data_IF_260757717270
#
_entry.id   IF_260757717270
#
_cell.length_a   1.000
_cell.length_b   1.000
_cell.length_c   1.000
_cell.angle_alpha   90.00
_cell.angle_beta   90.00
_cell.angle_gamma   90.00
#
_symmetry.space_group_name_H-M   'P 1'
#
loop_
_entity.id
_entity.type
_entity.pdbx_description
1 polymer ?
#
# COMPACT_ATOMS: atom_id res chain seq x y z
N UNK A 1 25.77 -11.24 -22.13
CA UNK A 1 24.14 -11.13 -21.98
C UNK A 1 23.71 -10.31 -22.17
N UNK A 2 22.34 -9.78 -23.00
CA UNK A 2 21.81 -8.38 -23.26
C UNK A 2 20.67 -8.48 -22.42
N UNK A 3 20.42 -7.68 -21.66
CA UNK A 3 19.53 -7.35 -19.86
C UNK A 3 18.18 -7.18 -20.88
N UNK A 4 17.00 -7.79 -20.05
CA UNK A 4 15.78 -7.79 -21.17
C UNK A 4 15.46 -6.59 -21.14
N UNK A 5 14.73 -5.93 -22.45
CA UNK A 5 14.35 -4.70 -22.55
C UNK A 5 13.68 -4.14 -21.64
N UNK A 6 13.93 -2.79 -21.43
CA UNK A 6 13.07 -1.32 -20.72
C UNK A 6 11.61 -1.65 -20.90
N UNK A 7 10.68 -2.03 -20.03
CA UNK A 7 9.57 -1.75 -19.48
C UNK A 7 9.31 -0.43 -20.32
N UNK A 8 8.03 -0.53 -21.68
CA UNK A 8 7.89 0.97 -22.21
C UNK A 8 6.67 1.76 -20.99
N UNK A 9 7.72 2.49 -20.74
CA UNK A 9 6.75 3.56 -19.89
C UNK A 9 5.44 3.82 -20.95
N UNK A 10 4.12 3.43 -20.47
CA UNK A 10 2.93 3.85 -21.22
C UNK A 10 2.88 5.52 -21.44
N UNK A 11 3.33 5.48 -22.15
CA UNK A 11 2.87 7.04 -22.90
C UNK A 11 1.51 7.44 -23.11
N UNK A 12 1.17 7.73 -22.74
CA UNK A 12 -0.57 8.36 -22.52
C UNK A 12 -0.36 9.42 -23.63
N UNK A 13 -1.04 8.51 -24.80
CA UNK A 13 -1.73 8.56 -25.74
C UNK A 13 -2.21 9.42 -26.17
N UNK A 14 -2.89 10.48 -26.79
CA UNK A 14 -4.15 11.40 -26.91
C UNK A 14 -5.15 10.57 -27.42
N UNK A 15 -5.39 9.69 -26.87
CA UNK A 15 -6.54 8.67 -27.73
C UNK A 15 -6.82 8.00 -26.36
N UNK A 16 -8.39 7.69 -25.72
CA UNK A 16 -8.52 6.80 -24.25
C UNK A 16 -8.03 5.81 -24.29
N UNK A 17 -7.68 5.30 -23.03
CA UNK A 17 -7.05 3.99 -22.63
C UNK A 17 -7.82 2.46 -23.18
N UNK A 18 -6.52 1.97 -23.80
CA UNK A 18 -6.99 0.66 -24.26
C UNK A 18 -7.10 -0.45 -23.85
N UNK A 19 -8.69 -0.45 -22.85
CA UNK A 19 -8.83 -1.41 -21.43
C UNK A 19 -8.47 -2.34 -21.91
N UNK A 20 -9.18 -3.50 -23.20
CA UNK A 20 -8.68 -4.07 -23.86
C UNK A 20 -7.63 -5.08 -24.11
N UNK A 21 -7.05 -4.35 -23.92
CA UNK A 21 -5.22 -4.49 -23.97
C UNK A 21 -4.71 -4.48 -22.29
N UNK A 22 -4.84 -3.57 -22.19
CA UNK A 22 -4.54 -3.69 -20.29
C UNK A 22 -5.19 -4.84 -19.82
N UNK A 23 -6.44 -5.45 -20.51
CA UNK A 23 -7.20 -6.96 -19.93
C UNK A 23 -6.56 -7.67 -19.77
N UNK A 24 -6.05 -8.10 -21.49
CA UNK A 24 -5.23 -8.82 -22.24
C UNK A 24 -3.68 -9.37 -21.11
N UNK A 25 -3.38 -8.48 -20.58
CA UNK A 25 -2.00 -8.75 -19.75
C UNK A 25 -2.44 -9.59 -18.52
N UNK A 26 -3.32 -9.95 -18.07
CA UNK A 26 -4.39 -10.52 -16.73
C UNK A 26 -4.87 -11.90 -17.02
N UNK A 27 -4.37 -12.79 -17.28
CA UNK A 27 -4.17 -14.06 -17.55
C UNK A 27 -5.93 -14.45 -16.82
N UNK A 28 -5.83 -14.43 -15.85
CA UNK A 28 -6.92 -14.46 -14.90
C UNK A 28 -8.55 -14.06 -15.62
N UNK A 29 -8.30 -12.88 -16.30
CA UNK A 29 -9.62 -12.10 -16.29
C UNK A 29 -9.70 -12.81 -18.35
N UNK A 30 -8.80 -13.53 -18.27
CA UNK A 30 -9.62 -14.52 -20.10
C UNK A 30 -10.29 -15.33 -19.90
N UNK A 31 -10.96 -15.71 -18.20
CA UNK A 31 -11.68 -17.40 -17.81
C UNK A 31 -13.20 -16.42 -18.54
N UNK A 32 -13.91 -17.43 -18.78
CA UNK A 32 -15.31 -17.37 -18.78
C UNK A 32 -15.45 -18.27 -17.58
N UNK A 33 -17.24 -17.86 -17.36
CA UNK A 33 -17.66 -18.36 -15.71
C UNK A 33 -19.27 -18.26 -16.53
N UNK A 34 -19.85 -19.36 -16.26
CA UNK A 34 -21.19 -19.75 -16.74
C UNK A 34 -21.04 -19.44 -18.42
N UNK A 35 -20.02 -19.86 -18.93
CA UNK A 35 -20.31 -19.17 -20.54
C UNK A 35 -20.37 -17.78 -21.03
N UNK A 36 -19.87 -16.91 -19.69
CA UNK A 36 -20.01 -15.62 -20.08
C UNK A 36 -18.46 -14.93 -19.68
N UNK A 37 -17.84 -13.99 -20.53
CA UNK A 37 -16.80 -13.55 -19.85
C UNK A 37 -16.60 -13.48 -18.59
N UNK A 38 -15.48 -13.63 -17.60
CA UNK A 38 -15.05 -12.58 -16.01
C UNK A 38 -15.54 -11.32 -16.05
N UNK A 39 -16.32 -10.89 -14.95
CA UNK A 39 -16.24 -10.26 -14.51
C UNK A 39 -15.55 -10.00 -12.94
N UNK A 40 -14.96 -9.17 -12.87
CA UNK A 40 -14.32 -9.39 -11.40
C UNK A 40 -14.33 -7.65 -11.03
N UNK A 41 -14.98 -7.61 -9.57
CA UNK A 41 -14.77 -6.41 -9.38
C UNK A 41 -14.65 -6.39 -7.91
N UNK A 42 -13.67 -7.51 -7.52
CA UNK A 42 -12.83 -7.35 -5.88
C UNK A 42 -12.03 -6.82 -6.05
N UNK A 43 -11.39 -6.60 -7.20
CA UNK A 43 -9.77 -5.88 -6.81
C UNK A 43 -9.31 -4.98 -5.66
N UNK A 44 -9.99 -4.58 -4.42
CA UNK A 44 -9.95 -3.86 -3.10
C UNK A 44 -9.18 -5.13 -2.35
N UNK A 45 -9.93 -6.25 -2.78
CA UNK A 45 -9.56 -7.49 -1.27
C UNK A 45 -8.38 -8.47 -2.31
N UNK A 46 -8.56 -8.43 -3.81
CA UNK A 46 -7.74 -9.15 -4.17
C UNK A 46 -7.35 -8.63 -5.81
N UNK A 47 -6.60 -8.15 -5.87
CA UNK A 47 -5.83 -7.31 -7.48
C UNK A 47 -5.07 -8.70 -7.92
N UNK A 48 -5.78 -8.58 -8.76
CA UNK A 48 -5.02 -10.12 -9.94
C UNK A 48 -3.73 -9.91 -10.67
N UNK A 49 -2.73 -10.73 -10.69
CA UNK A 49 -1.80 -10.66 -11.10
C UNK A 49 -1.28 -10.22 -13.00
N UNK A 50 -1.06 -9.41 -13.36
CA UNK A 50 -0.28 -9.32 -14.90
C UNK A 50 0.37 -10.68 -15.25
N UNK A 51 0.94 -11.30 -16.35
CA UNK A 51 1.59 -12.13 -17.00
C UNK A 51 3.24 -11.92 -16.49
N UNK A 52 3.27 -11.09 -16.72
CA UNK A 52 4.83 -9.77 -16.54
C UNK A 52 5.18 -10.59 -15.18
N UNK A 53 4.41 -10.59 -14.05
CA UNK A 53 4.39 -10.92 -12.63
C UNK A 53 4.49 -12.23 -12.11
N UNK A 54 3.40 -12.97 -12.78
CA UNK A 54 3.81 -14.70 -12.88
C UNK A 54 4.89 -14.97 -13.21
N UNK A 55 5.23 -14.71 -14.37
CA UNK A 55 6.59 -14.84 -15.15
C UNK A 55 8.05 -14.22 -14.34
N UNK A 56 8.07 -13.36 -13.84
CA UNK A 56 9.14 -12.67 -13.20
C UNK A 56 9.09 -13.74 -11.50
N UNK A 57 8.11 -13.86 -11.23
CA UNK A 57 8.34 -15.12 -10.01
C UNK A 57 8.54 -16.49 -9.89
N UNK A 58 8.30 -16.83 -11.50
CA UNK A 58 8.49 -18.56 -12.06
C UNK A 58 9.82 -17.99 -12.48
N UNK A 59 10.16 -17.14 -13.09
CA UNK A 59 11.95 -17.28 -13.71
C UNK A 59 12.76 -17.20 -12.41
N UNK A 60 12.32 -16.73 -11.11
CA UNK A 60 13.26 -16.18 -10.15
C UNK A 60 13.50 -17.44 -9.16
N UNK A 61 12.32 -18.05 -8.61
CA UNK A 61 12.16 -19.36 -8.66
C UNK A 61 13.04 -20.49 -9.14
N UNK A 62 12.88 -20.59 -10.84
CA UNK A 62 13.65 -21.60 -11.06
C UNK A 62 15.28 -21.31 -12.12
N UNK A 63 15.65 -20.04 -11.35
CA UNK A 63 16.76 -19.39 -11.87
C UNK A 63 18.21 -18.67 -10.75
N UNK A 64 17.47 -18.19 -9.57
CA UNK A 64 18.03 -17.23 -8.87
C UNK A 64 17.79 -17.56 -7.82
N UNK A 65 17.01 -18.48 -7.41
CA UNK A 65 15.58 -18.27 -5.82
C UNK A 65 17.64 -18.92 -5.11
N UNK A 66 17.81 -17.60 -4.23
CA UNK A 66 18.70 -17.91 -2.86
C UNK A 66 18.50 -16.74 -2.28
N UNK A 67 19.28 -16.20 -1.04
CA UNK A 67 19.51 -16.23 0.41
C UNK A 67 19.35 -14.75 0.07
N UNK A 68 18.43 -13.46 0.24
CA UNK A 68 18.81 -12.13 -0.50
C UNK A 68 19.93 -11.75 0.98
N UNK A 69 21.07 -10.82 0.35
CA UNK A 69 21.94 -10.39 1.70
C UNK A 69 22.81 -11.53 2.35
N UNK A 70 23.82 -11.05 2.45
CA UNK A 70 24.98 -12.02 3.18
C UNK A 70 25.74 -13.18 2.50
N UNK A 71 25.01 -13.47 0.97
CA UNK A 71 25.61 -14.45 0.34
C UNK A 71 26.80 -14.37 -0.28
N UNK A 72 27.62 -15.41 -0.08
CA UNK A 72 28.91 -14.67 -0.72
C UNK A 72 29.19 -15.94 -1.99
N UNK A 73 28.17 -16.12 -2.39
CA UNK A 73 28.10 -16.91 -4.04
C UNK A 73 27.16 -16.52 -4.72
N UNK A 74 27.78 -16.16 -6.36
CA UNK A 74 26.85 -15.75 -7.51
C UNK A 74 25.30 -15.69 -7.36
N UNK A 75 24.85 -17.08 -7.16
CA UNK A 75 23.05 -16.89 -7.03
C UNK A 75 22.87 -15.94 -5.66
N UNK A 76 23.15 -15.25 -4.68
CA UNK A 76 23.27 -14.96 -3.55
C UNK A 76 23.25 -13.44 -4.11
N UNK A 77 24.24 -12.80 -4.90
CA UNK A 77 24.77 -11.76 -5.54
C UNK A 77 23.41 -11.08 -6.29
N UNK A 78 23.20 -12.30 -7.22
CA UNK A 78 22.03 -11.99 -7.98
C UNK A 78 20.74 -12.19 -7.52
N UNK A 79 20.17 -12.12 -6.58
CA UNK A 79 19.35 -12.21 -5.94
C UNK A 79 19.24 -11.47 -5.07
N UNK A 80 20.20 -10.76 -4.36
CA UNK A 80 20.28 -9.37 -3.65
C UNK A 80 20.37 -8.24 -4.61
N UNK A 81 20.91 -8.31 -5.93
CA UNK A 81 20.71 -7.15 -6.99
C UNK A 81 19.47 -7.00 -7.10
N UNK A 82 18.99 -8.36 -7.67
CA UNK A 82 17.31 -8.15 -8.26
C UNK A 82 16.25 -7.51 -6.53
N UNK A 83 16.29 -7.38 -5.85
CA UNK A 83 15.52 -7.30 -4.25
C UNK A 83 16.25 -6.22 -4.20
N UNK A 84 17.38 -5.18 -4.45
CA UNK A 84 17.66 -3.71 -3.43
C UNK A 84 17.12 -2.95 -4.83
N UNK A 85 17.33 -3.68 -6.40
CA UNK A 85 16.69 -3.04 -7.32
C UNK A 85 15.45 -3.06 -7.87
N UNK A 86 15.34 -3.82 -7.15
CA UNK A 86 13.46 -3.33 -7.08
C UNK A 86 12.70 -2.54 -6.02
N UNK A 87 13.63 -2.81 -4.85
CA UNK A 87 13.61 -1.78 -3.70
C UNK A 87 13.57 -0.48 -4.01
N UNK A 88 14.94 0.31 -4.91
CA UNK A 88 15.34 1.59 -5.55
C UNK A 88 14.12 1.91 -6.26
N UNK A 89 13.26 0.93 -7.33
CA UNK A 89 12.38 1.62 -7.93
C UNK A 89 11.32 1.94 -7.60
N UNK A 90 10.53 0.96 -6.52
CA UNK A 90 9.78 1.37 -5.63
C UNK A 90 9.82 2.55 -4.90
N UNK A 91 10.96 2.84 -4.54
CA UNK A 91 11.06 4.11 -3.87
C UNK A 91 10.91 5.50 -4.60
N UNK A 92 11.67 4.81 -5.60
CA UNK A 92 11.60 5.88 -6.69
C UNK A 92 10.15 6.35 -7.08
N UNK A 93 9.48 5.58 -7.15
CA UNK A 93 7.80 5.61 -7.87
C UNK A 93 7.29 6.59 -6.59
N UNK A 94 7.09 6.76 -5.16
CA UNK A 94 6.85 6.74 -4.55
C UNK A 94 7.30 7.99 -3.69
N UNK A 95 8.67 8.79 -4.40
CA UNK A 95 9.67 9.39 -4.49
C UNK A 95 10.16 10.12 -2.91
N UNK A 96 10.47 8.62 -2.43
CA UNK A 96 11.36 8.00 -0.99
C UNK A 96 12.43 7.72 -1.78
N UNK A 97 13.46 7.30 -0.27
CA UNK A 97 14.95 6.71 -0.50
C UNK A 97 14.99 5.35 -0.01
N UNK A 98 15.34 4.50 -0.92
CA UNK A 98 15.72 3.47 -0.91
C UNK A 98 15.89 2.80 0.70
N UNK A 99 16.53 3.69 1.52
CA UNK A 99 16.81 3.50 3.04
C UNK A 99 15.43 3.65 3.55
N UNK A 100 14.30 4.66 3.09
CA UNK A 100 13.61 5.17 4.02
C UNK A 100 12.18 3.38 3.40
N UNK A 101 12.22 2.92 2.48
CA UNK A 101 11.28 1.82 2.14
C UNK A 101 11.57 0.50 2.98
N UNK A 102 10.25 -0.03 3.70
CA UNK A 102 10.40 -1.53 4.20
C UNK A 102 9.80 -1.67 3.24
N UNK A 103 10.04 -3.30 2.63
CA UNK A 103 9.07 -4.55 1.86
C UNK A 103 8.35 -5.09 3.04
N UNK A 104 7.39 -5.38 2.95
CA UNK A 104 6.48 -6.46 4.01
C UNK A 104 5.82 -7.33 3.51
N UNK A 105 4.86 -7.96 3.66
CA UNK A 105 4.03 -8.99 3.49
C UNK A 105 2.25 -8.07 2.88
N UNK A 106 2.47 -6.80 3.18
CA UNK A 106 0.88 -6.11 2.85
C UNK A 106 0.88 -4.95 4.39
N UNK A 107 -0.41 -4.47 3.88
CA UNK A 107 -0.41 -3.28 4.76
C UNK A 107 -1.17 -3.23 6.03
N UNK A 108 -1.75 -4.48 6.36
CA UNK A 108 -2.34 -4.90 8.08
C UNK A 108 -0.21 -5.28 8.76
N UNK A 109 0.39 -5.69 8.35
CA UNK A 109 1.40 -6.17 8.74
C UNK A 109 2.50 -4.51 8.62
N UNK A 110 2.24 -3.75 7.96
CA UNK A 110 2.96 -2.60 7.88
C UNK A 110 2.78 -1.61 9.24
N UNK A 111 1.28 -1.49 9.32
CA UNK A 111 0.48 -0.90 10.40
C UNK A 111 1.02 -1.11 11.55
N UNK A 112 0.84 -3.07 11.72
CA UNK A 112 1.14 -3.03 12.71
C UNK A 112 2.52 -3.21 13.31
N UNK A 113 3.60 -2.79 12.14
CA UNK A 113 4.98 -2.80 12.71
C UNK A 113 5.14 -1.44 13.15
N UNK A 114 4.52 -0.19 12.40
CA UNK A 114 4.13 0.96 13.10
C UNK A 114 3.60 0.99 14.51
N UNK A 115 2.75 0.34 14.71
CA UNK A 115 1.99 0.62 15.75
C UNK A 115 3.34 0.17 17.23
N UNK A 116 3.56 -1.23 16.75
CA UNK A 116 4.63 -1.87 17.96
C UNK A 116 5.73 -0.76 18.12
N UNK A 117 6.69 -0.70 16.57
CA UNK A 117 7.92 -0.24 16.81
C UNK A 117 8.26 1.30 16.76
N UNK A 118 7.28 2.40 17.31
CA UNK A 118 7.10 3.60 16.87
C UNK A 118 5.72 4.14 18.09
N UNK A 119 4.71 3.57 17.71
CA UNK A 119 3.75 4.30 18.46
C UNK A 119 3.98 3.63 20.31
N UNK A 120 3.55 2.56 20.59
CA UNK A 120 3.54 1.65 21.44
C UNK A 120 4.78 2.23 22.73
N UNK A 121 6.11 2.73 21.87
CA UNK A 121 7.15 2.87 23.06
C UNK A 121 6.98 4.94 23.21
N UNK A 122 5.98 5.39 22.34
CA UNK A 122 6.14 7.16 22.46
C UNK A 122 4.66 7.51 22.69
N UNK A 123 3.56 6.60 22.46
CA UNK A 123 2.31 7.66 23.21
C UNK A 123 2.14 7.37 24.48
N UNK A 124 1.21 7.74 25.23
CA UNK A 124 1.07 7.76 26.56
C UNK A 124 -0.34 8.32 26.93
N UNK A 125 -1.15 8.68 28.39
CA UNK A 125 -1.81 8.98 28.70
C UNK A 125 -2.05 10.64 28.36
N UNK A 126 -3.10 11.25 27.79
CA UNK A 126 -2.72 12.25 27.22
C UNK A 126 -2.77 12.85 25.72
N UNK A 127 -2.43 11.61 25.42
CA UNK A 127 -2.17 11.21 23.56
C UNK A 127 -3.30 11.14 23.20
N UNK A 128 -3.58 11.79 21.45
CA UNK A 128 -4.73 11.03 21.37
C UNK A 128 -4.21 10.67 19.69
N UNK A 129 -4.97 9.57 19.29
CA UNK A 129 -4.56 8.82 17.62
C UNK A 129 -6.04 9.08 16.88
N UNK A 130 -6.08 10.05 15.67
CA UNK A 130 -7.21 10.63 15.04
C UNK A 130 -6.92 9.30 14.53
N UNK A 131 -8.11 9.02 13.77
CA UNK A 131 -8.40 8.31 12.61
C UNK A 131 -10.07 8.84 12.04
N UNK A 132 -9.81 8.15 10.70
CA UNK A 132 -11.24 8.32 10.12
C UNK A 132 -11.88 7.26 10.09
N UNK A 133 -13.43 7.86 9.99
CA UNK A 133 -14.26 6.76 10.40
C UNK A 133 -15.12 5.54 9.18
N UNK A 134 -13.95 5.69 8.38
CA UNK A 134 -14.01 4.60 6.67
C UNK A 134 -12.53 4.21 6.91
N UNK A 135 -12.33 3.96 7.81
CA UNK A 135 -11.13 2.70 7.92
C UNK A 135 -10.69 1.65 8.02
N UNK A 136 -10.46 1.05 7.49
CA UNK A 136 -10.32 -0.25 7.20
C UNK A 136 -9.83 -1.22 8.43
N UNK A 137 -10.50 -2.16 9.11
CA UNK A 137 -10.12 -2.83 10.58
C UNK A 137 -8.52 -3.14 10.16
N UNK A 138 -7.73 -3.14 9.88
CA UNK A 138 -5.94 -2.86 9.54
C UNK A 138 -6.09 -1.77 10.44
N UNK A 139 -5.90 -0.40 9.71
CA UNK A 139 -5.61 0.29 10.50
C UNK A 139 -6.49 1.09 11.40
N UNK A 140 -7.77 0.12 11.85
CA UNK A 140 -8.57 0.53 13.43
C UNK A 140 -7.57 -0.13 14.51
N UNK A 141 -7.54 -1.43 14.14
CA UNK A 141 -7.67 -2.52 15.45
C UNK A 141 -6.18 -1.99 16.33
N UNK A 142 -5.23 -2.30 15.29
CA UNK A 142 -3.59 -1.64 15.50
C UNK A 142 -3.66 -0.42 16.52
N UNK A 143 -4.47 0.67 16.47
CA UNK A 143 -4.12 2.02 17.30
C UNK A 143 -4.92 1.40 18.76
N UNK A 144 -6.18 0.57 18.48
CA UNK A 144 -6.95 0.53 19.78
C UNK A 144 -5.93 -0.26 20.62
N UNK A 145 -5.51 -1.13 20.02
CA UNK A 145 -4.06 -2.17 20.92
C UNK A 145 -3.51 -0.88 21.89
N UNK A 146 -2.40 0.16 21.30
CA UNK A 146 -1.89 0.75 21.67
C UNK A 146 -2.37 1.83 22.74
N UNK A 147 -3.50 2.28 21.85
CA UNK A 147 -4.51 3.37 23.29
C UNK A 147 -4.67 1.89 24.43
N UNK A 148 -5.10 0.95 24.14
CA UNK A 148 -5.50 0.26 25.65
C UNK A 148 -4.03 -0.08 26.59
N UNK A 149 -2.85 -0.21 25.95
CA UNK A 149 -1.76 -0.60 26.86
C UNK A 149 -1.28 0.85 27.35
N UNK A 150 -1.38 2.22 26.52
CA UNK A 150 -0.73 3.12 26.66
C UNK A 150 -1.15 4.26 27.35
N UNK A 151 -2.45 4.55 27.47
CA UNK A 151 -3.98 5.06 28.18
C UNK A 151 -4.04 5.90 26.97
N UNK A 152 -3.72 6.23 25.44
CA UNK A 152 -3.50 7.32 24.59
C UNK A 152 -5.36 6.89 24.42
N UNK A 153 -5.57 8.13 23.84
CA UNK A 153 -7.03 8.35 23.17
C UNK A 153 -7.10 8.45 22.10
N UNK A 154 -8.98 7.31 20.96
CA UNK A 154 -8.80 7.71 20.24
C UNK A 154 -9.85 8.46 19.72
N UNK A 155 -9.66 9.46 18.94
CA UNK A 155 -10.56 10.22 18.30
C UNK A 155 -10.88 9.82 16.45
N UNK A 156 -12.38 10.11 16.29
CA UNK A 156 -12.52 9.59 15.21
C UNK A 156 -13.36 10.86 14.09
N UNK A 157 -12.38 11.13 13.90
CA UNK A 157 -12.74 12.02 12.60
C UNK A 157 -14.24 11.20 11.62
N UNK A 158 -15.31 12.43 11.71
CA UNK A 158 -16.44 11.70 10.88
C UNK A 158 -16.16 12.00 9.33
N UNK A 159 -17.57 11.19 8.92
CA UNK A 159 -17.88 11.18 7.38
C UNK A 159 -18.59 11.99 7.24
N UNK A 160 -19.30 12.38 6.02
CA UNK A 160 -20.43 12.98 5.31
C UNK A 160 -20.95 11.88 4.90
N UNK A 161 -22.70 12.19 5.04
CA UNK A 161 -23.42 11.28 4.53
C UNK A 161 -22.97 10.96 3.21
N UNK A 162 -22.46 11.24 2.01
CA UNK A 162 -22.03 11.27 0.82
C UNK A 162 -20.73 10.04 0.80
N UNK A 163 -20.54 9.75 2.03
CA UNK A 163 -18.88 9.00 1.66
C UNK A 163 -17.89 9.89 1.99
N UNK A 164 -17.66 11.30 2.00
CA UNK A 164 -16.47 12.04 1.68
C UNK A 164 -15.92 12.53 3.12
N UNK A 165 -14.96 12.73 3.56
CA UNK A 165 -13.96 13.06 4.89
C UNK A 165 -14.35 14.78 5.01
N UNK A 166 -15.07 14.83 6.14
CA UNK A 166 -15.45 16.25 6.70
C UNK A 166 -13.76 16.86 6.75
N UNK A 167 -13.20 17.71 5.90
CA UNK A 167 -11.94 18.23 6.13
C UNK A 167 -11.76 18.79 7.13
N UNK A 168 -12.86 20.17 6.83
CA UNK A 168 -12.58 20.87 8.60
C UNK A 168 -13.26 20.23 9.83
N UNK A 169 -13.87 19.49 9.64
CA UNK A 169 -13.96 18.66 11.34
C UNK A 169 -12.53 17.99 11.72
N UNK A 170 -11.83 17.18 10.23
CA UNK A 170 -10.71 16.56 10.56
C UNK A 170 -10.00 17.77 11.05
N UNK A 171 -9.34 19.16 10.04
CA UNK A 171 -8.39 19.56 10.73
C UNK A 171 -9.08 20.43 12.10
N UNK A 172 -10.18 20.83 12.69
CA UNK A 172 -10.55 20.75 14.37
C UNK A 172 -10.36 20.15 14.88
N UNK A 173 -10.31 18.64 14.62
CA UNK A 173 -9.54 17.91 15.37
C UNK A 173 -8.18 17.27 15.62
N UNK A 174 -7.27 17.82 14.84
CA UNK A 174 -5.96 18.16 14.79
C UNK A 174 -5.63 19.08 16.05
N UNK A 175 -5.73 18.68 17.00
CA UNK A 175 -5.21 19.47 18.48
C UNK A 175 -3.71 19.26 18.51
N UNK A 176 -3.21 19.60 19.48
CA UNK A 176 -1.63 19.61 19.71
C UNK A 176 -1.72 18.34 20.52
N UNK A 177 -2.65 17.78 21.06
CA UNK A 177 -2.61 16.46 21.65
C UNK A 177 -2.54 15.31 20.53
N UNK A 178 -3.24 15.66 19.46
CA UNK A 178 -2.80 14.30 18.38
C UNK A 178 -1.59 14.31 17.94
N UNK A 179 -1.11 13.06 18.03
CA UNK A 179 0.56 12.31 18.22
C UNK A 179 0.50 11.66 16.65
N UNK A 180 -0.84 11.11 16.20
CA UNK A 180 -0.79 10.10 15.13
C UNK A 180 -2.08 10.28 14.28
N UNK A 181 -2.15 10.64 12.98
CA UNK A 181 -3.46 10.84 12.12
C UNK A 181 -2.79 9.40 11.78
N UNK A 182 -4.18 8.48 11.21
CA UNK A 182 -4.85 7.31 10.31
C UNK A 182 -5.59 7.64 9.64
N UNK A 183 -5.37 7.97 8.69
CA UNK A 183 -6.39 7.74 7.42
C UNK A 183 -5.90 7.44 6.14
N UNK A 184 -7.22 6.66 5.17
CA UNK A 184 -7.14 6.26 3.60
C UNK A 184 -6.17 6.79 2.83
N UNK A 185 -6.24 6.75 2.05
CA UNK A 185 -5.81 7.57 0.54
C UNK A 185 -7.10 7.31 0.02
N UNK A 186 -7.84 6.03 -0.21
CA UNK A 186 -8.60 5.47 -1.20
C UNK A 186 -9.77 4.33 -0.09
N UNK A 187 -10.46 4.77 0.34
CA UNK A 187 -11.73 3.81 1.01
C UNK A 187 -11.78 2.38 0.01
N UNK A 188 -11.27 1.03 0.63
CA UNK A 188 -11.75 0.14 0.01
C UNK A 188 -13.32 -0.18 -0.14
N UNK A 189 -13.80 0.00 0.56
CA UNK A 189 -15.39 0.08 0.36
C UNK A 189 -16.05 1.47 -0.20
N UNK A 190 -16.25 2.18 -0.29
CA UNK A 190 -16.59 3.79 -0.78
C UNK A 190 -15.84 3.84 -2.25
N UNK A 191 -14.77 3.69 -2.36
CA UNK A 191 -14.34 3.97 -3.81
C UNK A 191 -13.51 6.00 -3.14
N UNK A 192 -14.24 6.08 -2.13
CA UNK A 192 -13.74 7.88 -1.93
C UNK A 192 -12.04 7.93 -1.95
N UNK A 193 -11.52 8.82 -2.48
CA UNK A 193 -10.17 9.39 -2.66
C UNK A 193 -10.37 10.33 -1.67
N UNK A 194 -9.44 10.22 -0.64
CA UNK A 194 -9.30 11.66 0.10
C UNK A 194 -7.89 12.09 0.15
N UNK A 195 -7.83 13.67 -0.24
CA UNK A 195 -7.29 14.37 -0.33
C UNK A 195 -5.85 15.16 0.67
N UNK A 196 -5.06 13.25 0.46
CA UNK A 196 -4.46 13.31 1.55
C UNK A 196 -3.08 14.09 1.61
N UNK A 197 -2.50 14.98 0.30
CA UNK A 197 -1.86 15.56 0.07
C UNK A 197 -1.67 17.05 1.10
N UNK A 198 -3.16 17.42 0.87
CA UNK A 198 -3.96 18.59 2.04
C UNK A 198 -3.74 18.26 3.57
N UNK A 199 -4.52 17.10 3.80
CA UNK A 199 -4.15 16.38 5.59
C UNK A 199 -2.89 16.50 5.83
N UNK A 200 -1.73 15.75 5.00
CA UNK A 200 -0.34 15.75 5.49
C UNK A 200 0.24 17.10 5.26
N UNK A 201 -0.32 18.46 4.83
CA UNK A 201 0.33 19.41 5.11
C UNK A 201 -0.08 20.39 6.20
N UNK A 202 -1.01 20.03 7.00
CA UNK A 202 -1.79 20.40 8.02
C UNK A 202 -1.54 19.86 9.26
N UNK A 203 -1.52 18.51 8.81
CA UNK A 203 -0.31 17.71 10.48
C UNK A 203 0.87 17.48 10.75
#
# INVERSE_FOLDING_TARGET
>A
MTPPGSAGAVQARAGGVDWEAIRADFPLLQRQVHGKPLVYLDSANTAQKPAAVIEAMDLFYRRSNANVSRAVHQLGSEATEAYEGARARLAAFINARPADLVLCSGTTFAINLVAYSWALPRLGAGDTILVSRMEHHANIVPWQLVAERTGATIKVAPMEPDGSLDIDRLRKAMTPDVKLLAVTHVSNVLGTVNPVREICREA
#
